data_IF_855972238190
#
_entry.id   IF_855972238190
#
_cell.length_a   1.000
_cell.length_b   1.000
_cell.length_c   1.000
_cell.angle_alpha   90.00
_cell.angle_beta   90.00
_cell.angle_gamma   90.00
#
_symmetry.space_group_name_H-M   'P 1'
#
loop_
_entity.id
_entity.type
_entity.pdbx_description
1 polymer ?
#
# COMPACT_ATOMS: atom_id res chain seq x y z
N UNK A 1 -51.99 -24.16 -1.53
CA UNK A 1 -52.51 -24.27 -0.60
C UNK A 1 -51.80 -25.45 -0.01
N UNK A 2 -51.45 -24.64 1.38
CA UNK A 2 -51.93 -24.32 2.61
C UNK A 2 -50.90 -23.19 3.28
N UNK A 3 -51.58 -22.26 3.93
CA UNK A 3 -50.82 -21.49 4.93
C UNK A 3 -50.15 -21.64 6.24
N UNK A 4 -49.76 -21.90 6.79
CA UNK A 4 -49.19 -22.13 7.92
C UNK A 4 -49.34 -20.82 8.90
N UNK A 5 -50.26 -20.67 9.80
CA UNK A 5 -50.72 -19.01 10.85
C UNK A 5 -49.72 -20.10 12.39
N UNK A 6 -48.96 -18.35 12.64
CA UNK A 6 -47.82 -18.62 13.89
C UNK A 6 -48.57 -18.72 15.00
N UNK A 7 -47.74 -19.47 16.06
CA UNK A 7 -47.84 -19.18 17.39
C UNK A 7 -46.66 -18.93 18.08
N UNK A 8 -45.68 -18.17 17.37
CA UNK A 8 -44.24 -17.25 17.72
C UNK A 8 -44.28 -16.04 18.11
N UNK A 9 -45.28 -15.68 18.26
CA UNK A 9 -45.11 -14.08 18.71
C UNK A 9 -44.82 -13.65 20.39
N UNK A 10 -45.12 -14.42 20.99
CA UNK A 10 -45.04 -14.15 22.19
C UNK A 10 -43.97 -14.05 23.15
N UNK A 11 -43.01 -14.71 22.85
CA UNK A 11 -41.16 -15.02 23.25
C UNK A 11 -40.48 -14.03 22.93
N UNK A 12 -40.36 -13.41 21.83
CA UNK A 12 -39.90 -12.34 21.06
C UNK A 12 -39.51 -11.46 21.78
N UNK A 13 -40.44 -11.15 22.36
CA UNK A 13 -40.53 -9.25 23.08
C UNK A 13 -39.84 -9.20 24.48
N UNK A 14 -40.25 -10.43 25.40
CA UNK A 14 -39.28 -10.95 26.33
C UNK A 14 -38.08 -11.22 26.18
N UNK A 15 -37.56 -11.47 25.17
CA UNK A 15 -36.14 -11.68 24.71
C UNK A 15 -35.49 -10.60 24.07
N UNK A 16 -36.14 -9.67 23.79
CA UNK A 16 -35.39 -8.63 23.01
C UNK A 16 -35.72 -7.59 24.58
N UNK A 17 -36.17 -7.36 25.03
CA UNK A 17 -35.50 -6.75 27.11
C UNK A 17 -34.78 -6.88 27.50
N UNK A 18 -35.28 -8.31 27.23
CA UNK A 18 -33.40 -8.94 28.34
C UNK A 18 -32.30 -8.37 27.82
N UNK A 19 -32.53 -9.07 26.58
CA UNK A 19 -31.05 -8.53 25.61
C UNK A 19 -30.47 -6.81 25.94
N UNK A 20 -31.18 -6.04 26.21
CA UNK A 20 -30.32 -4.78 26.50
C UNK A 20 -30.95 -4.46 27.76
N UNK A 21 -31.00 -5.35 28.91
CA UNK A 21 -30.92 -5.24 30.41
C UNK A 21 -29.19 -5.83 30.50
N UNK A 22 -28.78 -6.92 29.67
CA UNK A 22 -27.23 -7.37 29.54
C UNK A 22 -26.43 -6.90 28.62
N UNK A 23 -26.77 -5.54 27.60
CA UNK A 23 -26.19 -4.92 26.53
C UNK A 23 -24.77 -4.37 28.30
N UNK A 24 -23.67 -4.62 27.92
CA UNK A 24 -22.60 -3.47 28.35
C UNK A 24 -23.01 -2.04 28.35
N UNK A 25 -23.67 -0.96 28.61
CA UNK A 25 -23.32 0.32 28.23
C UNK A 25 -22.50 0.98 28.86
N UNK A 26 -21.32 0.55 28.47
CA UNK A 26 -20.21 1.51 29.63
C UNK A 26 -19.07 1.84 28.74
N UNK A 27 -18.15 3.12 28.50
CA UNK A 27 -17.21 3.29 28.49
C UNK A 27 -15.86 2.10 28.22
N UNK A 28 -15.92 1.16 28.92
CA UNK A 28 -15.26 0.18 29.87
C UNK A 28 -15.13 -0.49 28.23
N UNK A 29 -16.08 -1.00 27.24
CA UNK A 29 -16.26 -1.96 26.58
C UNK A 29 -15.32 -1.61 25.01
N UNK A 30 -15.21 0.00 25.22
CA UNK A 30 -14.44 0.56 24.25
C UNK A 30 -12.70 0.43 23.90
N UNK A 31 -12.52 0.38 25.31
CA UNK A 31 -11.30 0.38 26.64
C UNK A 31 -10.31 -1.26 26.41
N UNK A 32 -11.29 -2.32 25.79
CA UNK A 32 -10.40 -3.43 26.30
C UNK A 32 -9.47 -3.31 24.74
N UNK A 33 -8.68 -2.53 25.03
CA UNK A 33 -7.20 -2.36 24.69
C UNK A 33 -6.38 -3.55 23.77
N UNK A 34 -6.45 -3.68 22.64
CA UNK A 34 -6.04 -4.76 22.15
C UNK A 34 -4.53 -4.40 23.05
N UNK A 35 -4.04 -6.20 22.99
CA UNK A 35 -2.68 -6.00 23.71
C UNK A 35 -1.84 -5.39 22.53
N UNK A 36 -0.31 -4.94 23.15
CA UNK A 36 0.51 -4.30 22.96
C UNK A 36 0.96 -5.27 21.64
N UNK A 37 0.97 -4.45 20.65
CA UNK A 37 2.23 -4.91 19.14
C UNK A 37 3.08 -5.72 19.83
N UNK A 38 3.33 -7.31 19.67
CA UNK A 38 4.52 -7.60 20.16
C UNK A 38 5.08 -8.12 19.12
N UNK A 39 6.44 -7.49 18.95
CA UNK A 39 6.98 -8.00 17.95
C UNK A 39 8.25 -9.47 18.42
N UNK A 40 7.85 -9.89 19.30
CA UNK A 40 8.76 -11.46 19.85
C UNK A 40 8.32 -12.60 18.85
N UNK A 41 9.27 -13.00 18.03
CA UNK A 41 8.73 -13.77 16.83
C UNK A 41 8.80 -13.25 15.44
N UNK A 42 8.76 -12.44 15.30
CA UNK A 42 8.78 -12.01 14.08
C UNK A 42 9.70 -11.03 13.39
N UNK A 43 10.92 -11.02 14.52
CA UNK A 43 12.02 -10.33 13.36
C UNK A 43 13.36 -11.61 13.69
N UNK A 44 12.65 -12.83 13.51
CA UNK A 44 13.39 -14.16 13.12
C UNK A 44 13.31 -14.69 11.82
N UNK A 45 12.65 -13.98 11.08
CA UNK A 45 12.23 -14.68 10.33
C UNK A 45 13.33 -14.22 9.00
N UNK A 46 14.36 -15.26 8.72
CA UNK A 46 15.71 -14.70 7.82
C UNK A 46 14.82 -14.72 6.17
N UNK A 47 15.15 -13.50 5.88
CA UNK A 47 15.02 -13.28 4.11
C UNK A 47 15.86 -13.98 3.30
N UNK A 48 15.32 -14.37 2.28
CA UNK A 48 15.99 -14.63 1.57
C UNK A 48 17.31 -14.32 0.56
N UNK A 49 18.70 -14.61 0.70
CA UNK A 49 19.79 -13.92 0.35
C UNK A 49 19.43 -13.08 -1.31
N UNK A 50 19.81 -12.02 -1.51
CA UNK A 50 19.87 -11.59 -2.68
C UNK A 50 20.03 -12.43 -3.93
N UNK A 51 19.49 -12.35 -4.85
CA UNK A 51 20.05 -12.98 -6.17
C UNK A 51 21.12 -11.33 -6.76
N UNK A 52 22.28 -11.91 -6.36
CA UNK A 52 23.58 -10.83 -6.69
C UNK A 52 23.72 -10.75 -7.96
N UNK A 53 22.93 -11.45 -8.98
CA UNK A 53 22.80 -11.43 -10.72
C UNK A 53 23.47 -9.92 -10.84
N UNK A 54 24.12 -9.91 -12.13
CA UNK A 54 25.30 -9.46 -12.31
C UNK A 54 23.91 -7.57 -12.83
N UNK A 55 23.95 -6.91 -12.47
CA UNK A 55 23.29 -5.60 -12.44
C UNK A 55 24.01 -5.41 -13.85
N UNK A 56 22.93 -4.37 -14.78
CA UNK A 56 22.75 -3.99 -15.69
C UNK A 56 24.05 -2.62 -16.10
N UNK A 57 25.00 -2.28 -16.38
CA UNK A 57 25.79 -1.27 -16.59
C UNK A 57 24.85 0.06 -17.25
N UNK A 58 24.02 1.04 -16.66
CA UNK A 58 23.93 2.06 -17.10
C UNK A 58 24.73 3.00 -17.66
N UNK A 59 24.64 3.87 -18.73
CA UNK A 59 25.88 5.35 -18.66
C UNK A 59 25.14 6.29 -18.49
N UNK A 60 24.00 6.46 -17.44
CA UNK A 60 23.13 7.30 -16.58
C UNK A 60 23.16 7.65 -15.42
N UNK A 61 22.88 8.94 -14.99
CA UNK A 61 23.05 8.95 -13.62
C UNK A 61 21.47 9.33 -13.44
N UNK A 62 20.87 8.14 -12.80
CA UNK A 62 19.11 8.30 -12.12
C UNK A 62 19.42 8.35 -10.56
N UNK A 63 20.62 8.80 -9.71
CA UNK A 63 20.72 8.41 -8.27
C UNK A 63 19.70 9.00 -7.46
N UNK A 64 18.94 9.93 -7.94
CA UNK A 64 18.28 11.18 -7.05
C UNK A 64 17.19 10.42 -7.01
N UNK A 65 16.73 9.33 -8.31
CA UNK A 65 15.15 9.18 -8.77
C UNK A 65 15.64 7.70 -7.95
N UNK A 66 16.78 6.91 -7.62
CA UNK A 66 16.45 5.97 -6.61
C UNK A 66 16.01 5.76 -5.58
N UNK A 67 16.49 7.00 -4.79
CA UNK A 67 16.17 7.63 -3.35
C UNK A 67 14.35 7.11 -3.31
N UNK A 68 13.45 7.56 -4.11
CA UNK A 68 12.26 7.50 -4.05
C UNK A 68 11.94 6.17 -4.03
N UNK A 69 12.46 5.25 -5.66
CA UNK A 69 12.01 4.42 -6.47
C UNK A 69 13.25 3.54 -6.58
N UNK A 70 13.39 2.76 -5.45
CA UNK A 70 14.24 1.70 -5.38
C UNK A 70 14.60 0.48 -6.78
N UNK A 71 13.26 0.26 -6.66
CA UNK A 71 13.00 -0.63 -7.61
C UNK A 71 13.53 -0.75 -9.59
N UNK A 72 13.96 0.84 -9.43
CA UNK A 72 13.55 1.17 -10.66
C UNK A 72 15.16 0.84 -11.39
N UNK A 73 15.55 0.80 -10.88
CA UNK A 73 17.34 0.28 -11.43
C UNK A 73 17.49 -1.14 -12.22
N UNK A 74 16.31 -2.18 -11.69
CA UNK A 74 15.99 -3.68 -12.20
C UNK A 74 14.91 -3.27 -13.13
N UNK A 75 14.27 -2.19 -13.84
CA UNK A 75 12.60 -2.20 -14.77
C UNK A 75 13.48 -2.43 -16.03
N UNK A 76 12.67 -3.28 -16.94
CA UNK A 76 13.16 -2.86 -18.15
C UNK A 76 13.25 -2.44 -18.86
N UNK A 77 12.30 -1.02 -18.67
CA UNK A 77 12.51 0.55 -19.69
C UNK A 77 13.50 0.71 -18.91
N UNK A 78 13.70 1.34 -17.71
CA UNK A 78 15.18 1.65 -17.20
C UNK A 78 16.30 1.26 -17.32
N UNK A 79 16.29 0.09 -17.68
CA UNK A 79 17.65 -0.80 -18.17
C UNK A 79 18.02 -0.37 -19.78
N UNK A 80 16.80 -0.85 -20.72
CA UNK A 80 16.60 0.03 -21.86
C UNK A 80 17.32 1.25 -22.58
N UNK A 81 16.57 2.26 -21.42
CA UNK A 81 17.10 3.60 -22.16
C UNK A 81 18.12 3.76 -21.29
N UNK A 82 18.99 3.69 -20.32
CA UNK A 82 20.05 3.61 -19.69
C UNK A 82 20.85 3.22 -20.64
N UNK A 83 20.67 2.15 -21.08
CA UNK A 83 22.02 1.84 -22.01
C UNK A 83 22.47 2.23 -23.64
N UNK A 84 21.17 3.05 -23.38
CA UNK A 84 21.10 4.02 -24.70
C UNK A 84 21.33 5.76 -24.39
N UNK A 85 21.72 5.80 -23.09
CA UNK A 85 21.98 7.29 -22.79
C UNK A 85 20.47 8.22 -22.72
N UNK A 86 19.45 7.30 -22.08
CA UNK A 86 18.29 8.26 -21.88
C UNK A 86 18.05 7.95 -20.19
N UNK A 87 18.51 8.97 -19.72
CA UNK A 87 18.13 9.05 -17.89
C UNK A 87 16.89 9.60 -17.52
N UNK A 88 16.30 9.41 -16.85
CA UNK A 88 14.91 10.08 -16.27
C UNK A 88 14.83 11.70 -16.67
N UNK A 89 16.07 12.21 -16.17
CA UNK A 89 15.55 14.04 -16.62
C UNK A 89 15.10 14.27 -18.14
N UNK A 90 15.88 13.14 -18.85
CA UNK A 90 15.95 13.60 -20.19
C UNK A 90 14.36 12.96 -20.69
N UNK A 91 13.31 12.86 -20.27
CA UNK A 91 12.25 12.92 -20.52
C UNK A 91 11.44 13.79 -19.68
N UNK A 92 11.67 13.54 -18.25
CA UNK A 92 10.42 13.98 -16.71
C UNK A 92 10.92 15.37 -16.61
N UNK A 93 12.33 15.85 -17.03
CA UNK A 93 12.41 17.28 -16.68
C UNK A 93 13.75 16.87 -15.55
N UNK A 94 13.89 18.05 -15.27
CA UNK A 94 14.70 18.22 -13.65
C UNK A 94 14.22 17.44 -12.52
N UNK A 95 12.82 18.10 -13.03
CA UNK A 95 12.12 17.50 -11.42
C UNK A 95 12.48 17.99 -9.86
N UNK A 96 12.52 19.50 -9.72
CA UNK A 96 13.39 19.68 -8.27
C UNK A 96 12.37 19.68 -7.70
N UNK A 97 11.15 19.82 -7.96
CA UNK A 97 10.19 20.29 -6.98
C UNK A 97 9.48 19.00 -6.78
N UNK A 98 9.40 17.96 -7.89
CA UNK A 98 9.34 16.39 -7.34
C UNK A 98 10.06 15.85 -6.39
N UNK A 99 11.34 16.53 -7.01
CA UNK A 99 12.94 15.31 -6.33
C UNK A 99 12.66 15.82 -4.53
N UNK A 100 12.00 17.05 -4.51
CA UNK A 100 12.13 17.77 -2.93
C UNK A 100 10.92 17.43 -2.42
N UNK A 101 9.82 16.91 -2.73
CA UNK A 101 8.67 16.82 -2.15
C UNK A 101 8.58 15.07 -1.92
N UNK A 102 8.75 14.75 -0.08
CA UNK A 102 8.78 13.44 0.56
C UNK A 102 7.26 13.40 0.97
N UNK A 103 6.21 14.26 0.42
CA UNK A 103 4.74 13.72 0.48
C UNK A 103 4.17 13.09 -0.81
N UNK A 104 5.41 13.20 -1.82
CA UNK A 104 5.12 12.26 -3.24
C UNK A 104 3.89 13.02 -3.91
N UNK A 105 3.62 14.18 -3.80
CA UNK A 105 2.17 14.90 -4.06
C UNK A 105 2.62 15.84 -5.42
N UNK A 106 3.46 16.46 -5.95
CA UNK A 106 3.84 16.49 -6.71
C UNK A 106 4.32 15.77 -8.08
N UNK A 107 4.21 15.76 -9.17
CA UNK A 107 4.55 15.08 -10.40
C UNK A 107 5.80 15.62 -10.84
N UNK A 108 6.47 14.73 -11.42
CA UNK A 108 7.60 15.35 -12.42
C UNK A 108 7.16 16.63 -13.17
N UNK A 109 7.88 17.23 -13.86
CA UNK A 109 7.88 18.03 -14.56
C UNK A 109 7.05 17.80 -15.67
N UNK A 110 7.32 17.02 -16.51
CA UNK A 110 6.73 15.78 -17.83
C UNK A 110 6.07 15.05 -17.59
N UNK A 111 4.89 14.34 -17.94
CA UNK A 111 4.53 13.20 -17.88
C UNK A 111 4.19 12.73 -19.57
N UNK A 112 4.26 11.24 -19.97
CA UNK A 112 3.94 11.19 -21.14
C UNK A 112 2.92 10.19 -21.17
N UNK A 113 1.78 10.21 -21.64
CA UNK A 113 0.37 9.58 -22.01
C UNK A 113 1.13 8.47 -22.90
N UNK A 114 -0.51 7.06 -22.98
CA UNK A 114 0.41 6.28 -24.37
C UNK A 114 0.36 6.91 -25.63
N UNK A 115 -0.67 8.42 -25.94
CA UNK A 115 -0.63 9.01 -27.03
C UNK A 115 0.69 9.56 -27.32
N UNK A 116 1.01 9.69 -26.66
CA UNK A 116 2.51 10.94 -26.54
C UNK A 116 3.41 10.03 -27.22
N UNK A 117 3.05 8.40 -27.16
CA UNK A 117 4.47 7.59 -27.30
C UNK A 117 3.87 7.24 -29.11
N UNK A 118 4.97 6.99 -29.96
CA UNK A 118 4.55 6.63 -31.31
C UNK A 118 4.92 5.33 -31.12
#
# INVERSE_FOLDING_TARGET
MKRVRGILGGCFLVWLLLSWLLAPSGPEAITRAAPPLSLEGYMDEKLPEPDEGKKPELKVDNSACYVCHASLEEEPLVVRHGQEEVGCIKCHGESLDHRNDEDNVTPPDKMYGPRDID
#
